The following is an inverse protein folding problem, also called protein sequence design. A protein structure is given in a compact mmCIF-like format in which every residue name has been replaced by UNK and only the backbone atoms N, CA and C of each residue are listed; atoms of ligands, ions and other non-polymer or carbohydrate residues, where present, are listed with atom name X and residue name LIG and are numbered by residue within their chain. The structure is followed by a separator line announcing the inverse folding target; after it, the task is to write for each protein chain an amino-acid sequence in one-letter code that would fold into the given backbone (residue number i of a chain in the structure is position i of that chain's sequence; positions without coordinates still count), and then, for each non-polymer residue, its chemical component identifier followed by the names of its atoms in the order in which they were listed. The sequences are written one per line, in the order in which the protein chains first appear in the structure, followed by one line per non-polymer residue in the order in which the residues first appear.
data_IF_357165925565
#
_entry.id   IF_357165925565
#
_cell.length_a   1.000
_cell.length_b   1.000
_cell.length_c   1.000
_cell.angle_alpha   90.00
_cell.angle_beta   90.00
_cell.angle_gamma   90.00
#
_symmetry.space_group_name_H-M   'P 1'
#
loop_
_entity.id
_entity.type
_entity.pdbx_description
1 polymer ?
#
# COMPACT_ATOMS: atom_id res chain seq x y z
N UNK A 1 -28.66 -11.03 35.69
CA UNK A 1 -29.17 -10.21 35.68
C UNK A 1 -28.42 -8.96 35.40
N UNK A 2 -28.62 -8.09 34.16
CA UNK A 2 -27.89 -7.17 33.32
C UNK A 2 -28.04 -5.74 34.30
N UNK A 3 -26.53 -5.14 34.93
CA UNK A 3 -26.32 -3.95 35.44
C UNK A 3 -26.71 -2.94 34.31
N UNK A 4 -27.96 -2.36 34.86
CA UNK A 4 -28.19 -0.58 33.93
C UNK A 4 -27.71 0.53 34.55
N UNK A 5 -26.54 0.35 35.84
CA UNK A 5 -26.33 1.94 36.53
C UNK A 5 -25.24 2.38 35.78
N UNK A 6 -25.56 2.15 34.34
CA UNK A 6 -24.46 3.31 33.56
C UNK A 6 -25.44 3.99 32.32
N UNK A 7 -27.02 3.80 32.00
CA UNK A 7 -27.95 4.32 31.44
C UNK A 7 -27.64 6.21 31.97
N UNK A 8 -26.85 6.84 31.65
CA UNK A 8 -27.40 8.09 32.16
C UNK A 8 -28.60 8.74 30.93
N UNK A 9 -29.47 9.33 32.10
CA UNK A 9 -30.93 9.86 31.44
C UNK A 9 -30.24 10.62 30.18
N UNK A 10 -30.68 9.40 29.04
CA UNK A 10 -30.59 10.48 27.18
C UNK A 10 -31.06 12.06 27.52
N UNK A 11 -30.81 13.31 27.29
CA UNK A 11 -31.22 14.99 27.79
C UNK A 11 -32.41 14.95 27.14
N UNK A 12 -33.06 15.90 26.77
CA UNK A 12 -34.43 16.10 25.66
C UNK A 12 -33.47 15.96 24.77
N UNK A 13 -34.46 15.00 23.36
CA UNK A 13 -34.01 15.14 22.04
C UNK A 13 -34.12 16.06 21.82
N UNK A 14 -33.23 16.34 20.17
CA UNK A 14 -33.02 18.41 19.64
C UNK A 14 -34.10 18.02 19.47
N UNK A 15 -34.50 19.26 18.44
CA UNK A 15 -35.51 19.96 17.66
C UNK A 15 -35.54 19.50 16.40
N UNK A 16 -36.84 19.04 15.86
CA UNK A 16 -36.13 18.21 14.49
C UNK A 16 -35.10 19.61 13.71
N UNK A 17 -35.37 20.45 13.57
CA UNK A 17 -34.82 21.95 13.33
C UNK A 17 -33.56 21.23 13.60
N UNK A 18 -32.92 21.71 14.62
CA UNK A 18 -31.66 21.27 15.02
C UNK A 18 -30.97 19.46 14.49
N UNK A 19 -31.52 18.75 14.01
CA UNK A 19 -31.09 18.19 12.98
C UNK A 19 -30.36 17.85 11.91
N UNK A 20 -29.19 17.50 11.40
CA UNK A 20 -28.35 17.87 10.12
C UNK A 20 -28.97 17.46 8.93
N UNK A 21 -28.55 17.95 8.29
CA UNK A 21 -29.35 18.68 6.77
C UNK A 21 -28.97 17.89 6.10
N UNK A 22 -28.32 16.47 6.27
CA UNK A 22 -27.77 15.52 5.64
C UNK A 22 -28.73 14.88 4.66
N UNK A 23 -30.30 14.53 5.30
CA UNK A 23 -31.56 14.76 4.37
C UNK A 23 -31.69 15.33 3.26
N UNK A 24 -31.27 16.75 3.15
CA UNK A 24 -31.17 17.53 2.11
C UNK A 24 -30.25 17.46 1.10
N UNK A 25 -29.30 16.84 1.52
CA UNK A 25 -27.86 17.00 0.54
C UNK A 25 -28.32 16.27 -0.77
N UNK A 26 -27.77 17.01 -2.07
CA UNK A 26 -27.72 16.05 -3.33
C UNK A 26 -26.94 14.36 -3.33
N UNK A 27 -27.55 13.77 -3.50
CA UNK A 27 -27.14 12.61 -4.00
C UNK A 27 -25.99 12.22 -4.44
N UNK A 28 -25.65 13.25 -5.59
CA UNK A 28 -24.51 13.27 -6.63
C UNK A 28 -23.70 14.41 -5.93
N UNK A 29 -22.15 14.30 -5.34
CA UNK A 29 -21.42 15.75 -5.61
C UNK A 29 -21.51 16.63 -6.61
N UNK A 30 -21.49 17.85 -6.64
CA UNK A 30 -21.01 18.61 -7.40
C UNK A 30 -19.40 18.23 -8.39
N UNK A 31 -19.88 17.90 -9.96
CA UNK A 31 -18.51 18.09 -10.51
C UNK A 31 -18.01 19.51 -10.52
N UNK A 32 -16.22 19.14 -10.27
CA UNK A 32 -15.59 20.37 -9.85
C UNK A 32 -15.46 20.67 -11.70
N UNK A 33 -16.08 21.91 -11.85
CA UNK A 33 -16.29 21.95 -13.66
C UNK A 33 -14.60 22.55 -13.36
N UNK A 34 -14.05 23.44 -13.05
CA UNK A 34 -13.16 24.48 -12.56
C UNK A 34 -11.83 23.75 -13.31
N UNK A 35 -11.68 22.52 -13.88
CA UNK A 35 -10.33 22.09 -14.72
C UNK A 35 -10.58 21.39 -15.88
N UNK A 36 -10.73 22.67 -16.71
CA UNK A 36 -10.84 22.13 -18.20
C UNK A 36 -9.72 22.54 -19.32
N UNK A 37 -8.85 23.70 -18.53
CA UNK A 37 -7.53 23.65 -19.87
C UNK A 37 -6.33 23.70 -19.34
N UNK A 38 -5.76 22.25 -18.72
CA UNK A 38 -4.00 21.90 -18.75
C UNK A 38 -4.29 20.59 -18.90
N UNK A 39 -3.36 20.45 -20.32
CA UNK A 39 -3.26 18.70 -20.43
C UNK A 39 -2.94 17.79 -18.84
N UNK A 40 -3.43 17.00 -18.36
CA UNK A 40 -3.09 16.66 -17.11
C UNK A 40 -2.08 15.76 -17.29
N UNK A 41 -0.92 15.93 -16.46
CA UNK A 41 0.21 15.23 -16.60
C UNK A 41 -0.36 14.01 -15.90
N UNK A 42 -1.08 12.58 -16.81
CA UNK A 42 -1.17 11.63 -16.27
C UNK A 42 0.29 10.83 -15.82
N UNK A 43 0.62 11.22 -14.39
CA UNK A 43 1.25 10.53 -13.70
C UNK A 43 1.40 9.06 -14.18
N UNK A 44 1.92 8.85 -14.62
CA UNK A 44 2.32 7.24 -15.54
C UNK A 44 2.41 6.35 -14.20
N UNK A 45 1.44 5.40 -13.81
CA UNK A 45 1.79 4.82 -12.90
C UNK A 45 2.61 4.03 -12.03
N UNK A 46 3.14 4.72 -11.29
CA UNK A 46 4.84 4.00 -10.89
C UNK A 46 4.78 2.55 -10.48
N UNK A 47 3.63 2.32 -9.99
CA UNK A 47 2.95 0.94 -9.44
C UNK A 47 3.10 0.18 -10.98
N UNK A 48 2.33 0.46 -11.67
CA UNK A 48 2.84 -0.54 -13.16
C UNK A 48 3.66 -0.61 -13.44
N UNK A 49 5.16 0.62 -13.97
CA UNK A 49 6.15 0.30 -13.89
C UNK A 49 6.97 -0.54 -13.27
N UNK A 50 7.03 -0.51 -11.97
CA UNK A 50 7.43 -1.66 -10.92
C UNK A 50 6.87 -2.63 -10.44
N UNK A 51 5.99 -3.18 -11.71
CA UNK A 51 5.46 -4.62 -11.72
C UNK A 51 6.05 -5.75 -12.16
N UNK A 52 6.75 -6.45 -11.17
CA UNK A 52 7.96 -7.13 -11.77
C UNK A 52 7.26 -8.70 -11.55
N UNK A 53 6.35 -8.88 -11.95
CA UNK A 53 5.20 -10.20 -12.06
C UNK A 53 5.72 -11.01 -10.73
N UNK A 54 6.39 -11.26 -9.71
CA UNK A 54 6.61 -11.62 -8.45
C UNK A 54 5.85 -11.87 -7.54
N UNK A 55 5.50 -12.93 -7.65
CA UNK A 55 3.89 -12.86 -5.99
C UNK A 55 4.34 -13.71 -5.18
N UNK A 56 5.07 -15.01 -5.62
CA UNK A 56 5.63 -16.09 -4.22
C UNK A 56 6.73 -15.08 -2.82
N UNK A 57 6.15 -14.82 -1.90
CA UNK A 57 7.01 -14.61 -1.15
C UNK A 57 8.02 -15.58 -0.41
N UNK A 58 9.64 -14.58 -0.36
CA UNK A 58 10.25 -15.62 -0.43
C UNK A 58 11.35 -14.78 1.37
N UNK A 59 10.44 -15.67 2.51
CA UNK A 59 10.96 -15.21 3.81
C UNK A 59 11.84 -16.55 4.32
N UNK A 60 12.87 -15.86 4.22
CA UNK A 60 14.30 -16.41 5.05
C UNK A 60 15.09 -15.98 6.28
N UNK A 61 15.64 -16.52 7.48
CA UNK A 61 16.32 -15.85 7.90
C UNK A 61 17.51 -15.99 7.93
N UNK A 62 18.57 -14.98 8.25
CA UNK A 62 19.40 -14.97 7.47
C UNK A 62 20.73 -14.47 8.46
N UNK A 63 21.90 -14.50 8.41
CA UNK A 63 23.13 -13.64 9.52
C UNK A 63 22.92 -12.14 8.84
N UNK A 64 23.27 -11.16 9.90
CA UNK A 64 23.15 -9.85 10.15
C UNK A 64 24.32 -9.47 9.28
N UNK A 65 25.54 -10.39 8.98
CA UNK A 65 26.51 -9.96 8.14
C UNK A 65 26.28 -10.31 6.41
N UNK A 66 25.49 -11.23 6.48
CA UNK A 66 25.09 -11.59 5.21
C UNK A 66 23.90 -10.69 4.66
N UNK A 67 22.96 -10.11 5.29
CA UNK A 67 22.33 -9.03 4.95
C UNK A 67 22.58 -7.94 4.69
N UNK A 68 24.08 -7.14 5.47
CA UNK A 68 24.66 -6.01 5.05
C UNK A 68 25.07 -5.96 3.73
N UNK A 69 26.13 -7.47 3.43
CA UNK A 69 26.69 -7.24 2.01
C UNK A 69 25.95 -7.43 1.03
N UNK A 70 24.87 -7.75 1.22
CA UNK A 70 23.55 -8.28 0.31
C UNK A 70 22.97 -7.18 0.07
N UNK A 71 23.03 -5.77 0.74
CA UNK A 71 22.13 -4.58 0.60
C UNK A 71 23.27 -3.80 -0.25
N UNK A 72 24.43 -3.61 0.23
CA UNK A 72 25.88 -2.92 -0.10
C UNK A 72 25.67 -3.45 -1.67
N UNK A 73 25.83 -4.55 -2.03
CA UNK A 73 26.22 -5.25 -3.65
C UNK A 73 25.13 -4.40 -4.25
N UNK A 74 23.59 -4.76 -3.59
CA UNK A 74 22.58 -4.50 -4.32
C UNK A 74 22.39 -2.86 -4.65
N UNK A 75 22.57 -1.80 -3.52
CA UNK A 75 22.63 -0.37 -3.46
C UNK A 75 23.74 -0.19 -4.81
N UNK A 76 25.15 -0.83 -5.13
CA UNK A 76 26.15 -0.64 -6.32
C UNK A 76 26.01 -0.91 -7.25
N UNK A 77 24.66 -1.58 -7.42
CA UNK A 77 24.46 -2.50 -8.77
C UNK A 77 22.94 -1.64 -9.26
N UNK A 78 22.77 -0.90 -8.45
CA UNK A 78 21.38 -0.10 -8.70
C UNK A 78 20.30 -1.22 -8.78
N UNK A 79 20.20 -2.71 -8.18
CA UNK A 79 19.36 -3.98 -8.54
C UNK A 79 18.32 -4.20 -7.47
N UNK A 80 17.20 -4.84 -7.99
CA UNK A 80 16.15 -5.22 -7.03
C UNK A 80 16.61 -6.39 -5.79
N UNK A 81 16.63 -6.46 -4.68
CA UNK A 81 17.38 -7.55 -4.11
C UNK A 81 16.80 -9.17 -4.48
N UNK A 82 15.50 -9.30 -4.87
CA UNK A 82 14.94 -10.30 -5.65
C UNK A 82 15.47 -10.50 -6.79
N UNK A 83 16.30 -9.84 -7.78
CA UNK A 83 17.06 -10.06 -8.75
C UNK A 83 18.66 -10.33 -8.64
N UNK A 84 18.85 -9.68 -7.60
CA UNK A 84 20.28 -10.10 -6.97
C UNK A 84 20.46 -11.80 -6.61
N UNK A 85 18.89 -12.07 -5.78
CA UNK A 85 19.11 -13.47 -5.67
C UNK A 85 18.88 -14.84 -6.56
N UNK A 86 17.91 -14.00 -7.56
CA UNK A 86 17.59 -14.80 -9.14
C UNK A 86 19.26 -15.18 -9.67
N UNK A 87 20.20 -14.03 -9.87
CA UNK A 87 21.08 -14.11 -10.16
C UNK A 87 22.36 -14.76 -9.75
N UNK A 88 22.13 -15.13 -8.06
CA UNK A 88 23.07 -16.18 -7.56
C UNK A 88 22.73 -17.44 -7.55
N UNK A 89 21.20 -17.28 -7.84
CA UNK A 89 21.33 -18.75 -7.96
C UNK A 89 21.50 -19.43 -8.99
N UNK A 90 21.44 -18.89 -10.60
CA UNK A 90 22.23 -19.43 -11.62
C UNK A 90 23.42 -19.49 -11.48
N UNK A 91 24.07 -18.49 -10.57
CA UNK A 91 25.85 -18.80 -10.49
C UNK A 91 26.14 -20.10 -9.52
N UNK A 92 25.39 -20.49 -9.08
CA UNK A 92 24.82 -21.21 -8.39
C UNK A 92 24.36 -22.82 -8.63
N UNK A 93 24.10 -22.41 -9.86
CA UNK A 93 23.31 -23.93 -10.80
C UNK A 93 24.21 -23.91 -11.42
N UNK A 94 25.04 -23.26 -12.16
CA UNK A 94 26.21 -23.40 -13.35
C UNK A 94 27.76 -23.89 -12.12
N UNK A 95 27.69 -23.30 -11.30
CA UNK A 95 29.09 -23.57 -10.69
C UNK A 95 28.74 -25.23 -10.06
N UNK A 96 27.34 -25.88 -9.28
CA UNK A 96 27.07 -27.59 -9.55
C UNK A 96 26.24 -28.03 -10.61
N UNK A 97 26.57 -27.61 -11.82
CA UNK A 97 26.04 -28.39 -12.58
C UNK A 97 24.60 -28.79 -12.54
N UNK A 98 23.75 -28.10 -11.94
CA UNK A 98 22.43 -28.09 -12.25
C UNK A 98 21.63 -27.67 -13.09
N UNK A 99 21.16 -28.90 -13.80
CA UNK A 99 20.30 -27.60 -15.11
C UNK A 99 19.05 -26.99 -14.59
#
# INVERSE_FOLDING_TARGET
MANLSKLKRLGVPPSPEEVTTNLKSPEIAPSNKYYDNEKFYVRKDARSMMKTNRTLTFATRVSPQFDREFREIAERENVRLTVLLELMLDVYKEKKGYE
#
